data_IF_181614920325
#
_entry.id   IF_181614920325
#
_cell.length_a   1.000
_cell.length_b   1.000
_cell.length_c   1.000
_cell.angle_alpha   90.00
_cell.angle_beta   90.00
_cell.angle_gamma   90.00
#
_symmetry.space_group_name_H-M   'P 1'
#
loop_
_entity.id
_entity.type
_entity.pdbx_description
1 polymer ?
#
# COMPACT_ATOMS: atom_id res chain seq x y z
N UNK A 1 18.49 -0.04 -21.20
CA UNK A 1 18.14 -1.68 -20.74
C UNK A 1 16.82 -1.92 -21.68
N UNK A 2 17.25 -3.53 -22.09
CA UNK A 2 16.12 -3.86 -23.32
C UNK A 2 14.72 -4.67 -21.96
N UNK A 3 13.69 -2.99 -22.28
CA UNK A 3 12.42 -3.54 -21.62
C UNK A 3 12.08 -5.02 -21.31
N UNK A 4 11.60 -5.49 -20.61
CA UNK A 4 11.14 -6.91 -20.32
C UNK A 4 9.42 -6.45 -20.98
N UNK A 5 9.03 -7.25 -22.18
CA UNK A 5 7.24 -6.79 -22.31
C UNK A 5 7.10 -7.59 -21.48
N UNK A 6 6.00 -7.02 -21.16
CA UNK A 6 4.30 -8.30 -20.65
C UNK A 6 4.29 -9.12 -21.88
N UNK A 7 3.51 -10.00 -21.18
CA UNK A 7 3.15 -11.22 -22.06
C UNK A 7 2.53 -10.58 -22.57
N UNK A 8 1.59 -11.17 -23.89
CA UNK A 8 0.05 -10.77 -24.22
C UNK A 8 -1.16 -10.56 -23.79
N UNK A 9 -1.08 -12.00 -22.81
CA UNK A 9 -2.07 -11.84 -22.05
C UNK A 9 -2.10 -11.54 -20.63
N UNK A 10 -0.93 -10.80 -20.29
CA UNK A 10 -0.97 -9.83 -19.37
C UNK A 10 -1.84 -8.52 -19.68
N UNK A 11 -0.78 -8.00 -20.87
CA UNK A 11 -1.39 -6.90 -21.68
C UNK A 11 -2.81 -6.86 -22.52
N UNK A 12 -3.72 -7.49 -22.98
CA UNK A 12 -4.78 -8.06 -22.49
C UNK A 12 -5.69 -7.64 -21.49
N UNK A 13 -5.29 -8.49 -20.54
CA UNK A 13 -5.89 -8.63 -19.40
C UNK A 13 -5.60 -6.93 -18.60
N UNK A 14 -4.67 -5.95 -18.27
CA UNK A 14 -4.54 -4.99 -18.00
C UNK A 14 -4.93 -3.70 -19.10
N UNK A 15 -5.60 -4.40 -20.30
CA UNK A 15 -6.68 -3.34 -21.32
C UNK A 15 -7.89 -3.19 -20.49
N UNK A 16 -8.28 -4.57 -20.69
CA UNK A 16 -9.64 -4.95 -20.08
C UNK A 16 -9.99 -4.51 -18.92
N UNK A 17 -8.96 -4.43 -17.74
CA UNK A 17 -9.18 -4.02 -16.48
C UNK A 17 -9.37 -2.49 -16.58
N UNK A 18 -8.46 -1.71 -16.75
CA UNK A 18 -8.16 -0.38 -16.80
C UNK A 18 -9.29 0.14 -17.70
N UNK A 19 -9.82 -0.37 -18.57
CA UNK A 19 -10.89 -0.13 -19.51
C UNK A 19 -12.72 -0.33 -18.87
N UNK A 20 -12.34 -1.23 -17.81
CA UNK A 20 -13.39 -1.87 -17.16
C UNK A 20 -14.04 -0.63 -15.73
N UNK A 21 -12.76 -0.03 -15.57
CA UNK A 21 -12.71 1.17 -14.53
C UNK A 21 -13.12 2.76 -14.99
N UNK A 22 -13.15 2.49 -16.50
CA UNK A 22 -13.09 4.04 -17.13
C UNK A 22 -14.02 4.38 -16.94
N UNK A 23 -14.88 5.69 -16.66
CA UNK A 23 -16.34 6.58 -16.86
C UNK A 23 -16.32 6.62 -17.65
N UNK A 24 -17.82 6.45 -17.99
CA UNK A 24 -18.34 7.29 -19.38
C UNK A 24 -18.09 8.35 -20.17
N UNK A 25 -17.91 7.83 -21.42
CA UNK A 25 -17.55 8.79 -21.99
C UNK A 25 -15.84 9.31 -22.32
N UNK A 26 -14.84 8.54 -21.59
CA UNK A 26 -13.72 8.39 -21.02
C UNK A 26 -13.16 8.49 -22.46
N UNK A 27 -11.59 9.51 -22.93
CA UNK A 27 -10.95 9.14 -24.14
C UNK A 27 -9.83 8.61 -24.47
N UNK A 28 -9.13 8.13 -22.87
CA UNK A 28 -8.21 7.38 -22.25
C UNK A 28 -8.27 6.93 -20.87
N UNK A 29 -7.57 5.89 -20.53
CA UNK A 29 -7.23 6.05 -18.89
C UNK A 29 -5.94 5.24 -18.48
N UNK A 30 -5.03 6.45 -18.26
CA UNK A 30 -3.88 6.15 -17.48
C UNK A 30 -4.07 5.75 -15.70
N UNK A 31 -2.71 4.38 -16.03
CA UNK A 31 -2.33 3.55 -14.49
C UNK A 31 -0.66 4.55 -14.55
N UNK A 32 -0.30 5.26 -13.18
CA UNK A 32 1.00 4.74 -12.88
C UNK A 32 1.19 4.71 -11.75
N UNK A 33 2.03 3.40 -11.89
CA UNK A 33 2.42 2.62 -10.45
C UNK A 33 3.96 2.57 -10.16
N UNK A 34 4.31 2.44 -9.00
CA UNK A 34 5.59 2.43 -8.45
C UNK A 34 5.98 1.34 -7.36
N UNK A 35 6.77 0.77 -7.68
CA UNK A 35 7.22 -0.43 -6.54
C UNK A 35 8.44 0.05 -6.49
N UNK A 36 8.77 -0.32 -5.12
CA UNK A 36 10.01 0.08 -4.24
C UNK A 36 10.41 -0.85 -2.67
N UNK A 37 10.79 -1.75 -2.56
CA UNK A 37 11.43 -2.77 -1.54
C UNK A 37 10.44 -3.20 -1.19
N UNK A 38 9.01 -3.17 -1.75
CA UNK A 38 7.84 -4.13 -1.80
C UNK A 38 6.54 -3.23 -1.31
N UNK A 39 6.91 -2.36 -1.06
CA UNK A 39 5.97 -1.08 -1.37
C UNK A 39 5.21 -0.84 -2.43
N UNK A 40 4.10 -0.36 -2.87
CA UNK A 40 3.54 -0.10 -3.93
C UNK A 40 2.45 0.88 -3.79
N UNK A 41 2.46 2.01 -4.76
CA UNK A 41 2.09 3.25 -4.76
C UNK A 41 1.25 3.10 -6.42
N UNK A 42 0.33 3.76 -6.20
CA UNK A 42 -0.54 4.07 -7.76
C UNK A 42 -1.24 5.16 -7.55
N UNK A 43 -1.90 5.38 -9.07
CA UNK A 43 -2.72 6.76 -9.17
C UNK A 43 -3.40 6.18 -10.76
N UNK A 44 -4.76 6.12 -10.77
CA UNK A 44 -5.46 5.75 -11.94
C UNK A 44 -6.10 7.30 -12.64
N UNK A 45 -6.21 7.71 -13.45
CA UNK A 45 -6.51 9.23 -13.95
C UNK A 45 -7.22 8.57 -15.30
N UNK A 46 -8.67 8.67 -15.90
CA UNK A 46 -9.29 9.33 -17.22
C UNK A 46 -9.55 10.41 -17.43
N UNK A 47 -9.32 10.84 -18.41
CA UNK A 47 -9.30 11.30 -19.28
C UNK A 47 -10.59 11.35 -20.18
N UNK A 48 -11.98 12.50 -20.35
CA UNK A 48 -12.66 12.39 -20.81
C UNK A 48 -12.53 13.05 -22.54
N UNK A 49 -13.86 12.84 -22.89
CA UNK A 49 -13.44 13.70 -24.57
C UNK A 49 -13.74 15.12 -24.60
N UNK A 50 -14.02 16.11 -23.33
CA UNK A 50 -13.97 17.06 -23.29
C UNK A 50 -13.31 18.00 -22.48
N UNK A 51 -11.88 16.80 -22.22
CA UNK A 51 -10.56 17.12 -21.64
C UNK A 51 -10.71 17.13 -20.22
N UNK A 52 -11.68 16.74 -19.60
CA UNK A 52 -11.50 17.11 -17.83
C UNK A 52 -10.35 15.57 -17.81
N UNK A 53 -10.64 15.55 -16.04
CA UNK A 53 -9.39 14.42 -15.61
C UNK A 53 -10.47 13.57 -14.20
N UNK A 54 -10.70 13.04 -14.06
CA UNK A 54 -11.32 11.94 -13.14
C UNK A 54 -10.40 11.11 -12.21
N UNK A 55 -10.00 11.14 -11.42
CA UNK A 55 -9.30 9.90 -10.75
C UNK A 55 -10.38 8.95 -10.40
N UNK A 56 -9.78 7.84 -10.97
CA UNK A 56 -10.26 6.81 -10.59
C UNK A 56 -10.29 5.31 -9.77
N UNK A 57 -11.16 5.18 -8.70
CA UNK A 57 -10.82 4.22 -7.97
C UNK A 57 -12.50 3.18 -7.79
N UNK A 58 -11.60 1.81 -7.41
CA UNK A 58 -12.11 0.92 -7.77
C UNK A 58 -11.46 -0.01 -7.29
N UNK A 59 -12.38 -1.57 -6.98
CA UNK A 59 -11.71 -2.46 -6.80
C UNK A 59 -10.92 -3.76 -7.75
N UNK A 60 -10.53 -3.16 -9.07
CA UNK A 60 -10.25 -4.15 -9.93
C UNK A 60 -8.39 -3.34 -9.77
N UNK A 61 -8.37 -2.07 -9.48
CA UNK A 61 -7.10 -1.60 -8.72
C UNK A 61 -5.99 -3.07 -8.24
N UNK A 62 -6.52 -3.68 -7.23
CA UNK A 62 -6.24 -5.00 -6.43
C UNK A 62 -5.55 -5.74 -7.70
N UNK A 63 -6.74 -6.09 -8.84
CA UNK A 63 -5.94 -7.14 -9.78
C UNK A 63 -4.81 -6.47 -10.60
N UNK A 64 -5.09 -5.13 -10.97
CA UNK A 64 -4.14 -4.51 -11.91
C UNK A 64 -2.62 -4.11 -11.22
N UNK A 65 -2.66 -3.50 -9.78
CA UNK A 65 -1.56 -4.12 -8.80
C UNK A 65 -1.19 -5.60 -9.04
N UNK A 66 -1.78 -6.61 -8.90
CA UNK A 66 -1.26 -8.33 -8.79
C UNK A 66 -0.13 -8.29 -10.58
N UNK A 67 -0.83 -7.87 -11.57
CA UNK A 67 -0.10 -8.06 -12.54
C UNK A 67 0.98 -7.11 -12.60
N UNK A 68 1.14 -5.86 -12.04
CA UNK A 68 2.03 -5.08 -12.31
C UNK A 68 3.53 -5.48 -11.07
N UNK A 69 3.05 -6.45 -9.63
CA UNK A 69 3.79 -6.69 -9.37
C UNK A 69 4.64 -8.47 -9.80
N UNK A 70 3.26 -9.12 -10.71
CA UNK A 70 4.19 -10.35 -11.44
C UNK A 70 5.25 -9.67 -12.47
N UNK A 71 4.91 -8.52 -13.28
CA UNK A 71 5.63 -8.13 -13.99
C UNK A 71 7.21 -7.23 -13.68
N UNK A 72 6.87 -6.73 -12.11
CA UNK A 72 8.18 -6.44 -11.76
C UNK A 72 9.31 -7.84 -11.39
N UNK A 73 9.04 -8.57 -10.62
CA UNK A 73 9.34 -9.91 -10.29
C UNK A 73 10.06 -10.58 -12.20
N UNK A 74 9.40 -10.48 -12.50
CA UNK A 74 10.12 -11.16 -14.10
C UNK A 74 10.79 -9.49 -14.37
N UNK A 75 10.84 -8.51 -14.26
CA UNK A 75 11.65 -8.00 -15.19
C UNK A 75 13.19 -7.53 -14.66
N UNK A 76 13.27 -8.38 -12.98
CA UNK A 76 14.49 -8.51 -12.20
C UNK A 76 15.87 -9.01 -13.52
N UNK A 77 16.79 -8.10 -13.40
CA UNK A 77 18.22 -8.50 -14.08
C UNK A 77 19.36 -8.69 -13.33
N UNK A 78 19.97 -9.51 -12.79
CA UNK A 78 21.05 -9.62 -11.76
C UNK A 78 21.88 -8.11 -11.94
N UNK A 79 22.01 -7.54 -11.43
CA UNK A 79 23.25 -6.45 -11.39
C UNK A 79 22.40 -4.82 -12.32
N UNK A 80 21.16 -5.19 -12.73
CA UNK A 80 20.78 -4.25 -13.15
C UNK A 80 19.54 -3.66 -12.53
N UNK A 81 18.74 -4.55 -11.23
CA UNK A 81 17.50 -4.60 -11.05
C UNK A 81 16.09 -4.94 -11.75
N UNK A 82 14.97 -3.96 -11.28
CA UNK A 82 13.82 -4.02 -11.78
C UNK A 82 13.47 -2.53 -12.08
N UNK A 83 12.46 -2.56 -12.83
CA UNK A 83 12.03 -1.01 -12.92
C UNK A 83 11.20 -0.43 -11.60
N UNK A 84 11.39 0.57 -11.19
CA UNK A 84 10.97 1.06 -10.18
C UNK A 84 9.55 1.84 -10.74
N UNK A 85 8.86 1.95 -11.71
CA UNK A 85 7.54 2.90 -12.13
C UNK A 85 7.37 2.45 -13.45
N UNK A 86 6.26 1.69 -13.81
CA UNK A 86 5.04 1.86 -14.61
C UNK A 86 4.18 2.72 -14.72
N UNK A 87 4.24 3.21 -16.01
CA UNK A 87 2.69 3.96 -17.03
C UNK A 87 2.15 2.47 -17.83
N UNK A 88 0.88 2.51 -17.45
CA UNK A 88 0.04 1.83 -18.66
C UNK A 88 -1.05 3.34 -19.19
N UNK A 89 -1.42 3.13 -20.71
CA UNK A 89 -2.61 4.28 -20.49
C UNK A 89 -2.93 3.20 -21.77
N UNK A 90 -4.56 3.60 -21.45
CA UNK A 90 -5.56 2.96 -22.82
C UNK A 90 -6.10 3.39 -23.33
N UNK A 91 -6.70 4.01 -24.69
CA UNK A 91 -7.38 4.41 -25.23
C UNK A 91 -8.98 4.08 -25.47
N UNK A 92 -10.02 4.72 -25.74
CA UNK A 92 -11.27 4.02 -26.15
C UNK A 92 -11.62 3.52 -27.19
N UNK A 93 -10.34 3.64 -28.36
CA UNK A 93 -10.41 2.80 -29.28
C UNK A 93 -9.65 1.57 -29.18
N UNK A 94 -9.51 0.55 -28.00
CA UNK A 94 -8.83 -0.46 -27.35
C UNK A 94 -7.13 -0.56 -27.29
N UNK A 95 -6.26 0.29 -27.97
CA UNK A 95 -4.96 0.47 -28.09
C UNK A 95 -4.56 0.83 -26.35
N UNK A 96 -3.53 -0.39 -26.18
CA UNK A 96 -2.64 0.10 -25.01
C UNK A 96 -1.32 0.18 -24.95
N UNK A 97 -0.95 0.81 -24.47
CA UNK A 97 1.04 1.35 -24.19
C UNK A 97 1.43 1.06 -22.71
N UNK A 98 2.75 0.23 -22.65
CA UNK A 98 2.79 0.64 -21.12
C UNK A 98 4.26 0.84 -21.22
N UNK A 99 4.93 1.20 -20.45
CA UNK A 99 6.07 1.73 -20.25
C UNK A 99 6.74 1.59 -18.97
N UNK A 100 8.00 1.44 -18.58
CA UNK A 100 8.84 0.86 -17.80
C UNK A 100 9.89 1.66 -17.63
N UNK A 101 9.96 2.41 -16.73
CA UNK A 101 10.85 3.83 -16.15
C UNK A 101 11.71 2.93 -14.94
N UNK A 102 13.38 2.74 -15.27
CA UNK A 102 14.22 1.97 -14.59
C UNK A 102 14.75 3.06 -13.45
N UNK A 103 15.04 4.73 -13.98
CA UNK A 103 16.12 5.57 -13.84
C UNK A 103 15.68 6.46 -13.28
N UNK A 104 14.22 7.08 -13.08
CA UNK A 104 14.11 8.02 -12.49
C UNK A 104 13.34 8.02 -11.04
N UNK A 105 12.96 8.66 -10.57
CA UNK A 105 13.11 9.21 -9.53
C UNK A 105 11.46 8.63 -9.26
N UNK A 106 10.91 7.79 -8.53
CA UNK A 106 9.18 7.47 -8.62
C UNK A 106 8.32 9.02 -7.94
N UNK A 107 6.99 9.38 -8.55
CA UNK A 107 6.67 10.27 -8.48
C UNK A 107 5.73 10.33 -7.18
N UNK A 108 5.96 9.31 -6.83
CA UNK A 108 5.20 8.89 -5.04
C UNK A 108 6.44 8.80 -3.91
N UNK A 109 5.84 9.51 -2.64
CA UNK A 109 6.56 9.41 -1.62
C UNK A 109 6.41 7.70 -0.91
N UNK A 110 7.60 7.11 -0.90
CA UNK A 110 7.84 5.76 -0.49
C UNK A 110 8.82 5.80 1.17
N UNK A 111 8.59 4.90 1.77
CA UNK A 111 9.20 4.62 3.10
C UNK A 111 10.69 4.47 2.98
N UNK A 112 11.54 5.57 3.87
CA UNK A 112 13.31 5.42 3.54
C UNK A 112 13.87 4.16 3.15
N UNK A 113 13.48 3.05 4.50
CA UNK A 113 13.80 1.81 4.51
C UNK A 113 13.50 0.98 3.39
N UNK A 114 12.28 1.58 2.58
CA UNK A 114 11.76 0.92 1.00
C UNK A 114 13.12 0.94 0.14
N UNK A 115 14.18 2.21 0.33
CA UNK A 115 15.03 2.09 -0.34
C UNK A 115 16.10 1.38 -0.51
N UNK A 116 16.61 1.04 0.82
CA UNK A 116 17.23 -0.15 0.99
C UNK A 116 17.08 -1.22 0.93
N UNK A 117 16.05 -2.05 0.85
CA UNK A 117 15.45 -2.97 0.58
C UNK A 117 15.27 -3.22 -1.12
N UNK A 118 15.32 -2.12 -1.80
CA UNK A 118 14.87 -2.14 -2.92
C UNK A 118 16.71 -2.84 -3.54
N UNK A 119 17.28 -1.90 -3.24
CA UNK A 119 18.74 -2.52 -3.42
C UNK A 119 19.01 -4.04 -3.11
N UNK A 120 18.93 -4.35 -1.39
CA UNK A 120 19.02 -5.70 -1.21
C UNK A 120 18.55 -6.78 -1.89
N UNK A 121 17.47 -6.79 -2.08
CA UNK A 121 15.88 -8.03 -2.86
C UNK A 121 16.09 -7.46 -4.46
N UNK A 122 16.78 -6.52 -5.01
CA UNK A 122 17.23 -6.05 -6.74
C UNK A 122 18.28 -5.65 -7.49
N UNK A 123 19.89 -6.71 -6.65
CA UNK A 123 20.80 -5.48 -6.50
C UNK A 123 21.15 -4.64 -8.11
N UNK A 124 21.75 -3.51 -7.70
CA UNK A 124 21.90 -3.16 -9.06
C UNK A 124 23.37 -2.83 -8.81
N UNK A 125 24.26 -2.93 -10.33
CA UNK A 125 25.63 -2.70 -10.28
C UNK A 125 25.57 -0.96 -10.09
N UNK A 126 27.04 -0.79 -9.15
CA UNK A 126 27.55 0.30 -8.91
C UNK A 126 27.46 1.56 -10.24
N UNK A 127 28.08 1.10 -11.37
CA UNK A 127 27.82 2.04 -12.92
C UNK A 127 26.00 2.00 -13.14
N UNK A 128 25.60 1.46 -13.02
CA UNK A 128 24.23 1.74 -13.32
C UNK A 128 22.89 1.97 -11.95
N UNK A 129 23.36 1.97 -11.01
CA UNK A 129 22.77 2.55 -10.25
C UNK A 129 22.50 4.16 -10.11
N UNK A 130 20.99 4.82 -9.87
CA UNK A 130 20.92 6.15 -10.37
C UNK A 130 21.40 7.15 -9.07
N UNK A 131 22.02 8.01 -8.85
CA UNK A 131 22.49 8.60 -8.06
C UNK A 131 21.87 9.32 -6.56
N UNK A 132 20.34 9.62 -7.09
CA UNK A 132 19.30 9.82 -6.12
C UNK A 132 19.08 8.28 -5.56
N UNK A 133 19.14 7.04 -5.93
CA UNK A 133 18.79 5.63 -5.52
C UNK A 133 20.27 5.19 -4.26
N UNK A 134 20.84 5.62 -5.08
CA UNK A 134 22.10 5.44 -4.04
C UNK A 134 22.34 5.92 -2.65
N UNK A 135 22.11 7.17 -2.90
CA UNK A 135 21.79 8.38 -1.55
C UNK A 135 20.56 7.78 -1.04
N UNK A 136 19.05 7.09 -1.39
CA UNK A 136 18.07 7.24 -0.32
C UNK A 136 18.30 5.71 0.10
N UNK A 137 19.07 4.66 -0.58
CA UNK A 137 18.91 3.40 0.03
C UNK A 137 20.54 3.23 0.88
N UNK A 138 20.72 4.17 1.30
CA UNK A 138 21.90 3.83 2.43
C UNK A 138 21.24 3.92 3.93
N UNK A 139 21.36 2.56 4.67
CA UNK A 139 20.55 2.52 5.72
C UNK A 139 20.75 3.33 7.01
N UNK A 140 20.03 4.05 7.21
CA UNK A 140 20.26 4.69 8.69
C UNK A 140 19.88 4.61 9.80
N UNK A 141 20.12 4.50 11.13
CA UNK A 141 19.52 4.60 12.59
C UNK A 141 18.50 5.65 12.77
N UNK A 142 18.91 6.61 11.97
CA UNK A 142 17.70 7.52 12.69
C UNK A 142 16.24 7.61 12.15
N UNK A 143 15.54 8.11 13.50
CA UNK A 143 14.04 8.22 12.61
C UNK A 143 13.44 8.31 11.33
N UNK A 144 12.80 7.39 11.05
CA UNK A 144 12.25 8.30 9.58
C UNK A 144 10.47 7.83 9.56
N UNK A 145 10.00 8.29 10.73
CA UNK A 145 8.86 7.80 11.21
C UNK A 145 7.99 6.81 11.15
N UNK A 146 6.52 6.77 10.79
CA UNK A 146 5.58 5.26 10.94
C UNK A 146 5.34 4.89 9.59
N UNK A 147 5.71 4.71 8.08
CA UNK A 147 4.88 4.64 7.16
C UNK A 147 4.26 3.22 6.64
N UNK A 148 3.25 2.69 6.96
CA UNK A 148 3.12 1.14 6.18
C UNK A 148 1.74 0.97 6.17
N UNK A 149 1.36 -0.11 5.75
CA UNK A 149 -0.14 -0.62 5.38
C UNK A 149 0.48 -2.29 5.88
N UNK A 150 -0.42 -2.64 6.68
CA UNK A 150 -0.39 -3.88 7.05
C UNK A 150 -2.30 -4.82 7.32
N UNK A 151 -1.97 -5.74 7.47
CA UNK A 151 -3.52 -6.66 7.72
C UNK A 151 -2.97 -7.27 9.13
N UNK A 152 -4.44 -7.37 10.23
CA UNK A 152 -4.01 -8.10 10.98
C UNK A 152 -5.54 -9.58 11.10
N UNK A 153 -5.00 -11.16 11.03
CA UNK A 153 -5.96 -11.67 10.97
C UNK A 153 -5.32 -12.60 11.84
N UNK A 154 -6.86 -13.86 11.86
CA UNK A 154 -7.05 -14.34 13.28
C UNK A 154 -5.99 -15.48 13.49
N UNK A 155 -5.77 -15.66 12.21
CA UNK A 155 -4.22 -17.08 12.15
C UNK A 155 -2.81 -16.55 11.68
N UNK A 156 -2.88 -15.29 11.43
CA UNK A 156 -1.66 -14.60 11.04
C UNK A 156 -1.01 -15.13 9.62
N UNK A 157 -2.35 -15.40 9.41
CA UNK A 157 -2.25 -15.57 7.97
C UNK A 157 -3.13 -14.53 6.53
N UNK A 158 -2.57 -14.35 5.18
CA UNK A 158 -2.91 -13.70 4.06
C UNK A 158 -4.79 -13.72 4.74
N UNK A 159 -5.54 -12.76 4.41
CA UNK A 159 -6.95 -12.96 4.53
C UNK A 159 -7.45 -13.01 2.79
N UNK A 160 -9.00 -13.30 2.74
CA UNK A 160 -9.14 -14.14 1.52
C UNK A 160 -9.14 -13.14 0.61
N UNK A 161 -9.36 -12.94 -0.75
CA UNK A 161 -9.28 -11.78 -1.69
C UNK A 161 -10.42 -12.40 -2.34
N UNK A 162 -11.80 -11.68 -3.21
CA UNK A 162 -11.37 -9.99 -3.24
C UNK A 162 -11.76 -9.82 -1.81
N UNK A 163 -11.40 -8.52 -1.18
CA UNK A 163 -11.00 -8.33 0.17
C UNK A 163 -12.60 -7.82 0.34
N UNK A 164 -13.52 -8.18 1.60
CA UNK A 164 -14.84 -7.82 2.11
C UNK A 164 -14.59 -6.29 3.08
N UNK A 165 -14.89 -5.00 2.40
CA UNK A 165 -14.73 -3.84 3.25
C UNK A 165 -15.91 -3.55 4.01
N UNK A 166 -16.94 -4.79 4.98
CA UNK A 166 -17.79 -5.02 5.06
C UNK A 166 -17.72 -5.13 6.94
N UNK A 167 -18.01 -3.67 7.80
CA UNK A 167 -17.77 -4.16 9.36
C UNK A 167 -18.79 -5.52 9.54
N UNK A 168 -18.30 -6.69 10.51
CA UNK A 168 -19.25 -7.73 11.24
C UNK A 168 -19.87 -6.94 12.25
N UNK A 169 -21.01 -7.49 12.62
CA UNK A 169 -21.54 -7.61 14.46
C UNK A 169 -20.31 -7.34 15.17
N UNK A 170 -19.25 -8.57 14.64
CA UNK A 170 -18.32 -8.80 15.87
C UNK A 170 -17.30 -7.74 15.68
N UNK A 171 -16.98 -7.41 14.52
CA UNK A 171 -16.32 -5.71 14.29
C UNK A 171 -16.40 -4.72 15.02
N UNK A 172 -17.88 -4.45 15.13
CA UNK A 172 -18.27 -3.00 15.58
C UNK A 172 -18.14 -3.37 17.36
N UNK A 173 -18.22 -4.45 18.05
CA UNK A 173 -18.08 -4.54 19.41
C UNK A 173 -16.74 -4.48 19.73
N UNK A 174 -15.80 -5.61 18.97
CA UNK A 174 -14.07 -5.00 18.52
C UNK A 174 -13.49 -3.60 18.75
N UNK A 175 -14.11 -2.63 17.42
CA UNK A 175 -13.73 -1.36 17.85
C UNK A 175 -14.30 -0.28 19.04
N UNK A 176 -15.58 -1.11 19.22
CA UNK A 176 -16.22 -0.59 20.58
C UNK A 176 -14.69 -0.46 21.75
N UNK A 177 -14.89 -1.64 22.06
CA UNK A 177 -13.92 -2.33 23.16
C UNK A 177 -12.61 -1.48 22.88
N UNK A 178 -12.24 -1.53 22.16
CA UNK A 178 -10.63 -1.05 21.43
C UNK A 178 -10.84 0.23 22.09
N UNK A 179 -11.62 0.89 21.48
CA UNK A 179 -11.51 2.93 21.63
C UNK A 179 -11.69 3.36 23.25
N UNK A 180 -12.60 2.08 23.71
CA UNK A 180 -12.69 2.20 25.25
C UNK A 180 -11.36 1.92 26.20
N UNK A 181 -10.54 1.09 25.44
CA UNK A 181 -9.03 0.50 25.62
C UNK A 181 -7.84 1.65 25.89
N UNK A 182 -8.13 2.20 24.52
CA UNK A 182 -7.05 2.99 23.92
C UNK A 182 -7.19 4.57 24.56
N UNK A 183 -8.41 4.80 24.73
CA UNK A 183 -9.07 6.18 25.55
C UNK A 183 -8.58 5.89 27.24
N UNK A 184 -8.76 5.08 27.39
CA UNK A 184 -8.05 4.23 28.83
C UNK A 184 -6.48 4.44 28.85
N UNK A 185 -5.78 4.18 27.91
CA UNK A 185 -4.57 4.38 28.35
C UNK A 185 -3.84 5.48 27.83
N UNK A 186 -4.64 6.56 27.23
CA UNK A 186 -4.44 7.95 27.35
C UNK A 186 -4.04 8.52 25.55
N UNK A 187 -4.31 7.31 25.10
CA UNK A 187 -4.75 7.12 23.46
C UNK A 187 -5.66 7.83 23.13
N UNK A 188 -5.40 9.27 22.09
CA UNK A 188 -6.30 9.50 21.33
C UNK A 188 -7.01 9.19 20.22
N UNK A 189 -8.13 8.73 20.31
CA UNK A 189 -8.66 7.87 19.07
C UNK A 189 -10.08 8.87 18.98
N UNK A 190 -11.08 8.37 17.45
CA UNK A 190 -12.20 8.46 17.07
C UNK A 190 -12.44 7.30 16.11
N UNK A 191 -13.80 6.93 16.87
CA UNK A 191 -14.48 5.86 15.51
C UNK A 191 -14.80 7.10 14.71
N UNK A 192 -14.68 6.01 13.08
CA UNK A 192 -15.56 6.86 12.11
C UNK A 192 -15.79 5.33 11.16
N UNK A 193 -16.48 5.84 10.22
CA UNK A 193 -16.53 5.36 9.10
C UNK A 193 -16.33 5.54 7.55
N UNK A 194 -16.13 4.80 6.44
CA UNK A 194 -15.83 5.21 5.43
C UNK A 194 -16.76 4.30 4.58
N UNK A 195 -16.85 4.96 2.92
CA UNK A 195 -17.22 3.87 2.28
C UNK A 195 -16.11 2.62 1.31
N UNK A 196 -16.57 1.69 1.52
CA UNK A 196 -16.12 0.47 0.96
C UNK A 196 -16.98 -0.58 -0.28
N UNK A 197 -16.21 -1.51 -0.54
CA UNK A 197 -17.49 -2.55 -1.18
C UNK A 197 -16.97 -4.04 -0.63
N UNK A 198 -18.07 -4.57 -0.64
CA UNK A 198 -18.02 -5.76 0.06
C UNK A 198 -17.47 -6.98 -0.96
N UNK A 199 -17.66 -8.15 -0.50
CA UNK A 199 -16.91 -9.65 -1.74
C UNK A 199 -17.65 -9.46 -2.76
N UNK A 200 -18.74 -9.13 -3.09
CA UNK A 200 -19.64 -9.34 -4.53
C UNK A 200 -19.29 -8.19 -5.40
N UNK A 201 -18.59 -7.09 -5.01
CA UNK A 201 -18.66 -5.90 -5.47
C UNK A 201 -19.61 -4.35 -5.21
N UNK A 202 -20.04 -4.96 -4.53
CA UNK A 202 -21.40 -3.91 -3.83
C UNK A 202 -20.91 -2.74 -2.82
N UNK A 203 -21.14 -1.87 -3.40
CA UNK A 203 -20.91 -0.94 -2.13
C UNK A 203 -21.65 -0.83 -0.38
N UNK A 204 -20.47 -0.81 0.42
CA UNK A 204 -20.38 -1.24 1.54
C UNK A 204 -19.94 0.09 2.12
N UNK A 205 -20.10 -0.06 4.14
CA UNK A 205 -19.45 1.26 4.64
C UNK A 205 -19.13 -0.14 5.28
N UNK A 206 -17.86 0.51 6.09
CA UNK A 206 -17.14 -0.57 7.29
C UNK A 206 -16.53 0.88 8.13
N UNK A 207 -16.76 0.62 8.98
CA UNK A 207 -15.78 0.91 10.23
C UNK A 207 -14.48 1.14 10.89
N UNK A 208 -13.94 2.37 11.00
CA UNK A 208 -12.13 2.45 11.41
C UNK A 208 -12.04 3.76 12.74
N UNK A 209 -10.94 2.88 13.41
CA UNK A 209 -10.42 3.42 14.04
C UNK A 209 -9.40 4.76 13.80
N UNK A 210 -9.73 6.22 14.17
CA UNK A 210 -8.45 6.99 13.74
C UNK A 210 -7.95 7.22 15.21
N UNK A 211 -6.73 7.30 15.11
CA UNK A 211 -5.50 7.23 15.85
C UNK A 211 -4.86 8.39 15.86
N UNK A 212 -4.15 8.79 16.82
CA UNK A 212 -3.51 10.17 16.34
C UNK A 212 -1.80 9.94 17.40
N UNK A 213 -1.08 10.09 16.23
CA UNK A 213 0.24 9.76 16.80
C UNK A 213 1.19 11.30 16.59
N UNK A 214 1.39 12.15 17.84
CA UNK A 214 1.58 13.59 17.17
C UNK A 214 0.79 14.10 16.23
N UNK A 215 1.47 14.83 15.13
CA UNK A 215 0.51 15.31 14.14
C UNK A 215 0.34 14.06 13.30
N UNK A 216 0.45 13.25 13.20
CA UNK A 216 0.66 12.19 12.25
C UNK A 216 -0.61 11.20 12.91
N UNK A 217 -0.92 10.23 12.00
CA UNK A 217 -2.26 9.41 12.26
C UNK A 217 -2.22 7.92 11.97
N UNK A 218 -3.09 7.07 12.30
CA UNK A 218 -3.26 5.70 12.36
C UNK A 218 -4.24 5.40 11.69
N UNK A 219 -4.76 4.26 11.18
CA UNK A 219 -6.40 4.20 11.16
C UNK A 219 -6.27 2.58 10.84
N UNK A 220 -6.94 2.28 11.68
CA UNK A 220 -7.08 0.66 11.82
C UNK A 220 -9.16 0.54 11.10
N UNK A 221 -9.23 -0.34 10.13
CA UNK A 221 -10.47 -0.25 10.01
C UNK A 221 -10.83 -2.08 10.19
N UNK A 222 -11.98 -2.16 10.62
CA UNK A 222 -12.46 -3.46 10.72
C UNK A 222 -13.51 -4.02 9.27
N UNK A 223 -12.67 -4.73 8.32
CA UNK A 223 -13.52 -5.54 7.67
C UNK A 223 -13.70 -6.97 7.99
N UNK A 224 -14.16 -7.72 7.40
CA UNK A 224 -14.77 -9.09 7.16
C UNK A 224 -13.32 -10.25 7.86
N UNK A 225 -12.53 -10.49 7.06
CA UNK A 225 -11.92 -10.87 7.64
C UNK A 225 -10.41 -10.89 7.62
N UNK A 226 -10.40 -9.05 8.30
CA UNK A 226 -8.55 -8.26 8.48
C UNK A 226 -9.09 -7.43 8.88
N UNK A 227 -8.55 -6.90 10.23
CA UNK A 227 -7.96 -5.61 10.25
C UNK A 227 -7.01 -5.18 9.55
N UNK A 228 -7.59 -3.50 8.81
CA UNK A 228 -6.63 -3.44 8.22
C UNK A 228 -5.64 -1.79 8.91
N UNK A 229 -4.59 -2.12 8.50
CA UNK A 229 -3.54 -1.70 9.76
C UNK A 229 -3.26 -0.70 8.25
N UNK A 230 -3.30 1.39 8.62
CA UNK A 230 -2.64 2.12 7.78
C UNK A 230 -1.78 3.10 8.85
N UNK A 231 -0.63 3.38 8.64
CA UNK A 231 0.26 4.38 9.67
C UNK A 231 0.80 5.44 8.83
N UNK A 232 0.41 6.79 8.84
CA UNK A 232 1.72 7.90 8.33
C UNK A 232 1.98 9.01 9.30
N UNK A 233 3.30 8.47 9.64
CA UNK A 233 4.14 9.74 10.79
C UNK A 233 4.90 10.22 10.44
N UNK A 234 5.44 11.40 9.99
CA UNK A 234 6.51 11.92 9.00
C UNK A 234 7.44 12.20 10.69
N UNK A 235 8.70 12.05 10.53
CA UNK A 235 9.87 12.05 11.52
C UNK A 235 9.53 13.80 12.46
N UNK A 236 9.18 14.35 11.91
CA UNK A 236 8.72 15.72 12.25
C UNK A 236 7.38 16.14 13.08
N UNK A 237 6.35 15.12 12.52
CA UNK A 237 5.61 14.66 13.21
C UNK A 237 5.29 14.62 14.93
N UNK A 238 6.04 13.68 15.06
CA UNK A 238 6.46 12.92 16.31
C UNK A 238 7.39 12.03 16.72
N UNK A 239 8.38 12.13 17.52
CA UNK A 239 9.36 12.06 17.97
C UNK A 239 9.04 10.03 18.03
N UNK A 240 10.46 9.31 18.25
CA UNK A 240 10.41 7.85 17.86
C UNK A 240 9.68 7.16 19.34
N UNK A 241 10.08 7.75 20.58
CA UNK A 241 9.76 7.22 21.76
C UNK A 241 8.45 6.91 21.75
N UNK A 242 7.22 8.16 21.58
CA UNK A 242 6.30 8.35 21.50
C UNK A 242 5.72 7.74 20.67
N UNK A 243 6.15 7.47 19.45
CA UNK A 243 5.49 6.74 18.32
C UNK A 243 5.67 5.24 18.51
N UNK A 244 7.02 4.90 19.23
CA UNK A 244 6.53 3.07 19.04
C UNK A 244 6.08 2.93 20.59
N UNK A 245 5.87 3.98 21.69
CA UNK A 245 4.75 3.62 22.67
C UNK A 245 3.23 3.64 22.05
N UNK A 246 3.00 3.85 21.17
CA UNK A 246 1.35 4.41 20.77
C UNK A 246 1.58 3.13 19.96
N UNK A 247 2.61 2.96 19.04
CA UNK A 247 2.17 1.62 18.12
C UNK A 247 2.03 0.13 19.12
N UNK A 248 3.36 0.31 20.16
CA UNK A 248 3.06 -0.91 20.92
C UNK A 248 1.58 -1.05 21.49
N UNK A 249 1.30 0.22 22.25
CA UNK A 249 0.00 -0.04 22.99
C UNK A 249 -1.14 -0.29 21.93
N UNK A 250 -1.06 -0.32 20.68
CA UNK A 250 -2.24 -0.07 19.75
C UNK A 250 -2.07 -1.91 19.04
N UNK A 251 -1.04 -2.40 19.07
CA UNK A 251 -0.92 -3.93 18.97
C UNK A 251 -1.10 -4.73 20.41
N UNK A 252 -0.95 -4.43 21.29
CA UNK A 252 -1.51 -4.72 22.35
C UNK A 252 -2.78 -4.82 22.54
N UNK A 253 -3.37 -4.00 22.70
CA UNK A 253 -4.84 -3.83 22.39
C UNK A 253 -5.81 -4.61 21.47
N UNK A 254 -5.40 -4.72 20.16
CA UNK A 254 -5.55 -4.93 19.37
C UNK A 254 -5.78 -6.85 19.13
N UNK A 255 -4.63 -7.16 19.73
CA UNK A 255 -4.17 -8.88 19.83
C UNK A 255 -5.55 -8.99 21.34
N UNK A 256 -5.86 -8.27 22.36
CA UNK A 256 -6.22 -8.76 23.45
C UNK A 256 -7.51 -8.72 23.65
N UNK A 257 -8.14 -7.85 22.30
CA UNK A 257 -9.28 -7.76 21.93
C UNK A 257 -10.02 -8.46 20.78
N UNK A 258 -9.47 -8.77 19.87
CA UNK A 258 -9.93 -9.63 18.94
C UNK A 258 -8.84 -11.10 18.55
N UNK A 259 -8.04 -11.13 19.55
CA UNK A 259 -7.00 -12.12 19.04
C UNK A 259 -6.43 -12.38 17.52
N UNK A 260 -6.65 -11.50 16.77
CA UNK A 260 -5.80 -11.19 15.79
C UNK A 260 -4.79 -10.94 15.65
N UNK A 261 -3.34 -11.54 14.95
CA UNK A 261 -2.31 -11.74 14.83
C UNK A 261 -1.85 -10.70 13.89
N UNK A 262 -0.70 -9.57 13.64
CA UNK A 262 -0.27 -9.17 12.80
C UNK A 262 0.31 -9.76 11.27
N UNK A 263 -0.08 -9.59 10.64
CA UNK A 263 -0.05 -10.55 9.36
C UNK A 263 1.41 -9.41 8.26
N UNK A 264 2.47 -9.77 8.95
CA UNK A 264 3.58 -8.83 8.65
C UNK A 264 4.23 -9.53 7.17
N UNK A 265 4.20 -10.27 6.76
CA UNK A 265 5.39 -10.61 5.25
C UNK A 265 5.90 -9.47 4.60
N UNK A 266 6.97 -9.33 4.54
CA UNK A 266 7.55 -8.36 3.57
C UNK A 266 8.25 -7.10 4.38
N UNK A 267 7.55 -6.99 5.90
CA UNK A 267 7.67 -5.81 6.88
C UNK A 267 9.57 -5.71 7.16
N UNK A 268 9.71 -4.73 6.42
CA UNK A 268 11.43 -4.35 6.67
C UNK A 268 11.98 -4.36 7.90
N UNK A 269 13.48 -4.32 8.10
CA UNK A 269 14.12 -4.21 8.92
C UNK A 269 13.64 -2.99 10.49
N UNK A 270 13.94 -2.16 9.51
CA UNK A 270 13.23 -0.65 10.22
C UNK A 270 12.13 -0.81 11.36
N UNK A 271 10.87 -1.51 10.32
CA UNK A 271 9.55 -1.51 10.96
C UNK A 271 9.65 -2.42 11.91
N UNK A 272 10.32 -3.54 11.70
CA UNK A 272 10.48 -4.68 12.65
C UNK A 272 11.09 -4.24 14.02
N UNK A 273 11.90 -3.61 14.00
CA UNK A 273 12.05 -2.33 14.65
C UNK A 273 11.35 -1.56 15.78
N UNK A 274 10.57 -0.90 14.82
CA UNK A 274 9.20 -0.29 15.71
C UNK A 274 8.41 -1.47 16.09
N UNK A 275 7.90 -2.19 15.50
CA UNK A 275 6.90 -3.11 16.00
C UNK A 275 7.14 -4.46 17.35
N UNK A 276 8.38 -4.16 17.38
CA UNK A 276 9.22 -5.17 18.55
C UNK A 276 9.56 -6.55 18.24
N UNK A 277 9.33 -6.48 16.68
CA UNK A 277 9.36 -8.14 15.95
C UNK A 277 10.87 -8.21 15.88
N UNK A 278 11.02 -9.17 16.63
CA UNK A 278 12.44 -10.55 16.75
C UNK A 278 12.79 -10.14 15.13
N UNK A 279 14.07 -10.16 14.43
CA UNK A 279 14.97 -10.12 13.19
C UNK A 279 14.61 -11.77 12.89
#
# INVERSE_FOLDING_TARGET
>A
MAQVPLAPEQQQLLGQLLSSIAPHGWSDVSLTISIVGGEVHSSVVAHLGDGSEVPTVGRKTIELVDVFLAAHEQAYVPGAGSWLTARAVVLAVGRITVDFDYDHEPPFEFAPASWEVELAKRPRAAQVTPAWLAAKAVPTDDWLGVRWQMSFTVDGGPAPRPLDATTTPQGHLWLGEMVKRLTAAGVQVRLGADEGEDADGRPSIYEELRITIGEGYMSLACFAHELSWIADVFPDQCDETTAIDIVHTVITVVNEVTGCVLFAPGVLSYERRILGLSG
#
